data_IF_815733357075
#
_entry.id   IF_815733357075
#
_cell.length_a   1.000
_cell.length_b   1.000
_cell.length_c   1.000
_cell.angle_alpha   90.00
_cell.angle_beta   90.00
_cell.angle_gamma   90.00
#
_symmetry.space_group_name_H-M   'P 1'
#
loop_
_entity.id
_entity.type
_entity.pdbx_description
1 polymer ?
#
# COMPACT_ATOMS: atom_id res chain seq x y z
N UNK A 1 27.97 -1.52 25.18
CA UNK A 1 26.74 -2.58 25.83
C UNK A 1 25.31 -1.85 26.47
N UNK A 2 25.48 -0.75 27.00
CA UNK A 2 23.84 -0.38 27.73
C UNK A 2 23.20 0.46 26.40
N UNK A 3 23.62 1.06 25.17
CA UNK A 3 23.55 1.38 24.12
C UNK A 3 22.69 0.31 23.41
N UNK A 4 22.70 -0.98 23.62
CA UNK A 4 22.10 -2.32 22.59
C UNK A 4 21.01 -2.41 23.90
N UNK A 5 21.02 -2.49 24.76
CA UNK A 5 19.93 -2.56 26.13
C UNK A 5 18.99 -1.60 25.66
N UNK A 6 19.42 0.14 25.02
CA UNK A 6 18.49 1.12 25.37
C UNK A 6 17.90 1.05 24.15
N UNK A 7 18.44 0.18 22.76
CA UNK A 7 17.37 0.45 21.46
C UNK A 7 16.69 -1.16 21.60
N UNK A 8 16.84 -2.51 22.44
CA UNK A 8 16.18 -3.37 22.83
C UNK A 8 15.27 -3.07 23.24
N UNK A 9 15.17 -2.04 24.49
CA UNK A 9 14.14 -2.04 24.94
C UNK A 9 12.77 -0.85 24.38
N UNK A 10 13.19 0.07 23.14
CA UNK A 10 12.72 0.54 22.25
C UNK A 10 11.92 -0.48 21.42
N UNK A 11 12.93 -1.66 20.57
CA UNK A 11 12.45 -2.79 19.98
C UNK A 11 11.05 -3.53 20.57
N UNK A 12 10.76 -3.65 21.94
CA UNK A 12 10.31 -4.29 22.79
C UNK A 12 9.03 -3.65 23.22
N UNK A 13 9.88 -2.33 23.36
CA UNK A 13 7.93 -1.44 23.58
C UNK A 13 7.37 -1.43 22.69
N UNK A 14 7.82 -0.94 21.03
CA UNK A 14 6.87 -0.83 20.05
C UNK A 14 6.36 -2.04 18.84
N UNK A 15 6.85 -3.34 19.20
CA UNK A 15 6.46 -4.49 19.16
C UNK A 15 5.70 -4.88 19.77
N UNK A 16 5.81 -4.97 21.46
CA UNK A 16 4.95 -5.94 21.75
C UNK A 16 4.05 -5.15 23.24
N UNK A 17 4.40 -4.11 23.96
CA UNK A 17 4.15 -3.50 24.70
C UNK A 17 3.06 -2.28 24.18
N UNK A 18 3.31 -1.29 23.11
CA UNK A 18 2.78 -0.52 22.69
C UNK A 18 2.33 -0.89 21.30
N UNK A 19 1.67 -2.07 20.66
CA UNK A 19 1.22 -2.36 19.41
C UNK A 19 0.48 -1.31 18.60
N UNK A 20 0.37 -0.96 17.86
CA UNK A 20 -0.87 -0.89 16.91
C UNK A 20 -2.38 -0.73 17.62
N UNK A 21 -3.17 0.40 17.49
CA UNK A 21 -4.58 -0.24 17.42
C UNK A 21 -5.11 -1.65 16.85
N UNK A 22 -5.63 -2.83 17.06
CA UNK A 22 -6.04 -3.31 16.55
C UNK A 22 -5.37 -4.93 15.99
N UNK A 23 -3.99 -4.20 16.55
CA UNK A 23 -2.65 -5.63 16.67
C UNK A 23 -3.07 -5.97 17.89
N UNK A 24 -2.15 -7.25 18.40
CA UNK A 24 -2.09 -7.53 19.53
C UNK A 24 -0.15 -8.48 18.95
N UNK A 25 0.31 -8.39 20.41
CA UNK A 25 2.10 -8.92 20.67
C UNK A 25 2.16 -10.22 19.47
N UNK A 26 1.39 -11.23 19.25
CA UNK A 26 1.19 -12.07 18.95
C UNK A 26 1.79 -11.61 16.55
N UNK A 27 0.74 -10.76 16.40
CA UNK A 27 0.77 -10.03 15.41
C UNK A 27 2.21 -9.48 14.58
N UNK A 28 3.02 -9.34 15.62
CA UNK A 28 4.73 -8.21 16.25
C UNK A 28 5.45 -9.66 16.31
N UNK A 29 4.98 -11.39 16.29
CA UNK A 29 6.42 -11.82 16.82
C UNK A 29 7.72 -12.02 15.51
N UNK A 30 7.29 -12.07 14.36
CA UNK A 30 8.16 -12.16 13.79
C UNK A 30 9.59 -10.79 13.60
N UNK A 31 8.54 -9.50 13.71
CA UNK A 31 9.81 -8.47 13.49
C UNK A 31 10.00 -8.12 15.01
N UNK A 32 9.35 -8.54 16.16
CA UNK A 32 10.25 -8.02 17.21
C UNK A 32 11.38 -9.23 17.41
N UNK A 33 10.69 -10.13 17.35
CA UNK A 33 11.87 -11.31 17.84
C UNK A 33 13.08 -11.69 17.09
N UNK A 34 12.65 -11.27 15.75
CA UNK A 34 14.08 -11.20 14.82
C UNK A 34 15.03 -10.33 14.78
N UNK A 35 14.23 -8.65 15.25
CA UNK A 35 14.99 -7.84 15.86
C UNK A 35 15.77 -7.75 17.30
N UNK A 36 15.31 -8.20 18.17
CA UNK A 36 15.56 -8.54 19.76
C UNK A 36 16.57 -9.73 19.62
N UNK A 37 16.71 -10.87 18.76
CA UNK A 37 17.65 -11.79 18.86
C UNK A 37 18.75 -11.69 18.26
N UNK A 38 18.72 -10.36 16.86
CA UNK A 38 19.44 -10.09 16.26
C UNK A 38 20.59 -8.78 17.79
N UNK A 39 20.15 -8.41 18.08
CA UNK A 39 20.54 -7.49 18.92
C UNK A 39 21.10 -8.34 20.51
N UNK A 40 20.83 -9.08 20.79
CA UNK A 40 21.39 -10.24 21.86
C UNK A 40 22.47 -10.77 21.09
N UNK A 41 22.51 -11.22 19.73
CA UNK A 41 23.37 -11.99 18.97
C UNK A 41 24.62 -11.13 18.91
N UNK A 42 24.31 -9.65 18.84
CA UNK A 42 25.57 -8.62 18.33
C UNK A 42 25.92 -8.65 19.52
N UNK A 43 25.42 -8.17 21.24
CA UNK A 43 25.91 -8.17 22.30
C UNK A 43 26.74 -9.23 22.91
N UNK A 44 26.64 -10.35 22.49
CA UNK A 44 26.92 -12.09 22.60
C UNK A 44 28.16 -12.12 22.02
N UNK A 45 28.34 -11.71 20.73
CA UNK A 45 29.89 -11.64 19.53
C UNK A 45 30.41 -10.40 20.02
N UNK A 46 29.95 -9.73 19.92
CA UNK A 46 30.70 -8.07 20.28
C UNK A 46 31.93 -8.52 21.12
N UNK A 47 32.38 -8.96 22.62
CA UNK A 47 33.45 -8.90 23.59
C UNK A 47 34.11 -10.15 22.66
N UNK A 48 34.00 -11.05 21.42
CA UNK A 48 34.30 -11.84 21.49
C UNK A 48 35.30 -11.52 19.71
N UNK A 49 35.04 -10.28 18.89
CA UNK A 49 35.01 -10.17 17.95
C UNK A 49 36.59 -9.35 17.55
N UNK A 50 37.66 -9.22 16.74
CA UNK A 50 38.75 -7.97 16.87
C UNK A 50 38.12 -7.22 16.74
N UNK A 51 38.81 -6.15 16.86
CA UNK A 51 38.53 -4.24 16.99
C UNK A 51 38.18 -3.75 16.16
N UNK A 52 38.74 -4.77 14.09
CA UNK A 52 37.44 -4.03 13.23
C UNK A 52 36.17 -4.87 13.15
N UNK A 53 35.82 -5.73 13.69
CA UNK A 53 34.72 -6.07 13.99
C UNK A 53 33.62 -5.64 15.09
N UNK A 54 34.53 -5.52 16.29
CA UNK A 54 33.69 -4.60 16.91
C UNK A 54 33.32 -3.18 16.69
N UNK A 55 34.06 -2.45 15.63
CA UNK A 55 34.08 -0.96 15.40
C UNK A 55 32.49 -1.96 14.24
N UNK A 56 32.83 -2.28 13.29
CA UNK A 56 31.66 -2.88 12.38
C UNK A 56 30.26 -3.17 13.04
N UNK A 57 30.54 -3.47 13.83
CA UNK A 57 29.66 -3.99 14.41
C UNK A 57 28.87 -3.03 15.57
N UNK A 58 29.35 -1.90 16.17
CA UNK A 58 28.68 -0.88 16.52
C UNK A 58 28.17 0.04 15.39
N UNK A 59 28.93 0.03 14.51
CA UNK A 59 28.68 1.51 13.20
C UNK A 59 26.90 0.90 12.61
N UNK A 60 27.13 -0.50 12.64
CA UNK A 60 25.95 -0.94 11.79
C UNK A 60 24.74 -1.02 12.80
N UNK A 61 25.07 -1.44 14.06
CA UNK A 61 23.83 -1.23 14.84
C UNK A 61 23.45 -0.02 15.18
N UNK A 62 24.11 0.77 15.72
CA UNK A 62 24.16 2.16 15.85
C UNK A 62 23.35 2.99 15.00
N UNK A 63 23.85 3.10 13.66
CA UNK A 63 23.03 3.51 12.17
C UNK A 63 21.58 2.80 12.24
N UNK A 64 21.35 1.49 12.54
CA UNK A 64 19.90 0.85 12.77
C UNK A 64 19.09 1.66 13.63
N UNK A 65 19.60 1.51 15.14
CA UNK A 65 19.25 1.88 16.34
C UNK A 65 18.87 3.73 15.55
N UNK A 66 19.37 4.32 15.55
CA UNK A 66 19.09 5.77 14.41
C UNK A 66 18.00 5.86 13.95
N UNK A 67 18.19 5.29 13.07
CA UNK A 67 17.01 4.79 11.89
C UNK A 67 15.25 4.52 12.49
N UNK A 68 15.69 3.22 13.25
CA UNK A 68 14.07 3.12 13.50
C UNK A 68 14.00 3.95 14.93
N UNK A 69 14.46 4.16 15.79
CA UNK A 69 14.06 5.41 16.76
C UNK A 69 13.66 6.88 16.74
N UNK A 70 14.48 6.86 14.99
CA UNK A 70 13.75 8.56 15.09
C UNK A 70 12.86 8.18 14.03
N UNK A 71 12.63 7.45 13.46
CA UNK A 71 11.25 7.61 12.28
C UNK A 71 9.88 8.04 12.73
N UNK A 72 9.57 7.43 13.98
CA UNK A 72 8.06 8.27 14.41
C UNK A 72 8.54 9.21 15.12
N UNK A 73 9.21 9.53 16.43
CA UNK A 73 9.47 10.78 17.02
C UNK A 73 9.80 12.25 15.85
N UNK A 74 10.28 12.15 14.76
CA UNK A 74 10.56 12.84 13.68
C UNK A 74 9.20 13.34 13.03
N UNK A 75 8.11 12.44 12.40
CA UNK A 75 7.06 12.27 12.01
C UNK A 75 5.95 13.00 13.28
N UNK A 76 5.97 12.55 14.27
CA UNK A 76 4.80 12.99 15.51
C UNK A 76 5.12 14.40 16.05
N UNK A 77 6.29 14.66 16.48
CA UNK A 77 7.09 15.74 16.68
C UNK A 77 6.56 16.78 16.03
N UNK A 78 6.66 16.94 14.39
CA UNK A 78 6.16 17.84 14.00
C UNK A 78 4.57 17.96 13.74
N UNK A 79 4.02 17.38 14.10
CA UNK A 79 2.54 17.69 13.74
C UNK A 79 1.48 17.42 14.69
N UNK A 80 1.97 16.52 15.90
CA UNK A 80 1.14 16.40 17.86
C UNK A 80 1.65 16.70 18.39
N UNK A 81 2.84 16.87 18.95
CA UNK A 81 3.52 15.90 19.96
C UNK A 81 3.62 14.64 20.44
N UNK A 82 5.03 14.47 21.10
CA UNK A 82 5.29 12.81 21.12
C UNK A 82 4.22 12.11 22.41
N UNK A 83 4.36 11.18 21.54
CA UNK A 83 3.92 9.77 22.84
C UNK A 83 4.48 9.04 23.70
N UNK A 84 4.11 8.13 23.97
CA UNK A 84 4.53 7.00 25.27
C UNK A 84 5.74 6.23 24.45
N UNK A 85 5.71 5.67 23.35
CA UNK A 85 6.86 5.19 22.52
C UNK A 85 7.76 5.71 21.87
N UNK A 86 7.48 6.70 21.28
CA UNK A 86 8.26 7.70 20.94
C UNK A 86 9.51 7.98 21.91
N UNK A 87 9.13 8.61 22.62
CA UNK A 87 10.56 8.29 24.03
C UNK A 87 11.55 7.70 24.08
N UNK A 88 11.24 6.08 23.90
CA UNK A 88 12.17 5.03 23.91
C UNK A 88 12.60 4.94 22.68
N UNK A 89 11.91 5.42 21.47
CA UNK A 89 12.56 5.88 20.34
C UNK A 89 13.72 6.87 20.09
N UNK A 90 13.41 7.69 20.75
CA UNK A 90 14.62 9.42 21.15
C UNK A 90 15.57 8.38 21.84
N UNK A 91 15.66 7.99 22.85
CA UNK A 91 16.55 7.02 23.73
C UNK A 91 17.43 6.27 22.57
N UNK A 92 16.84 5.24 21.97
CA UNK A 92 17.12 4.90 20.62
C UNK A 92 18.09 5.23 19.86
N UNK A 93 17.80 6.22 19.42
CA UNK A 93 18.88 7.34 18.63
C UNK A 93 19.98 7.89 19.84
N UNK A 94 19.81 8.23 20.51
CA UNK A 94 20.90 8.36 21.54
C UNK A 94 21.59 7.68 21.58
N UNK A 95 21.57 5.87 21.89
CA UNK A 95 21.96 4.67 22.18
C UNK A 95 23.01 4.56 20.91
N UNK A 96 21.89 4.39 19.57
CA UNK A 96 22.70 4.43 18.46
C UNK A 96 24.17 5.34 18.00
N UNK A 97 23.90 6.82 18.67
CA UNK A 97 24.70 7.77 18.81
C UNK A 97 26.04 7.42 18.95
N UNK A 98 25.75 7.21 20.16
CA UNK A 98 26.87 6.74 21.30
C UNK A 98 27.75 4.89 20.35
N UNK A 99 27.07 4.28 19.88
CA UNK A 99 27.80 3.20 19.41
C UNK A 99 28.00 3.41 18.30
N UNK A 100 27.73 4.29 17.62
CA UNK A 100 28.36 5.29 16.03
C UNK A 100 30.16 5.98 16.59
N UNK A 101 29.72 6.43 17.44
CA UNK A 101 30.96 6.70 18.14
C UNK A 101 32.34 6.19 18.61
N UNK A 102 31.46 4.83 19.50
CA UNK A 102 32.55 3.75 19.72
C UNK A 102 33.32 3.13 18.50
N UNK A 103 31.99 2.89 17.38
CA UNK A 103 32.71 2.43 16.34
C UNK A 103 34.15 2.90 15.73
N UNK A 104 33.68 4.48 15.69
CA UNK A 104 34.70 5.41 14.57
C UNK A 104 36.10 5.33 15.54
N UNK A 105 35.51 5.60 16.98
CA UNK A 105 36.71 5.39 17.99
C UNK A 105 37.35 4.41 18.04
N UNK A 106 37.07 3.43 17.81
CA UNK A 106 37.51 1.96 17.97
C UNK A 106 38.56 2.03 16.62
N UNK A 107 38.05 2.30 15.48
CA UNK A 107 38.58 2.14 14.36
C UNK A 107 40.25 2.77 14.48
N UNK A 108 39.91 4.17 14.60
CA UNK A 108 40.52 5.21 15.29
C UNK A 108 41.98 4.78 15.65
N UNK A 109 41.51 4.32 16.95
CA UNK A 109 42.76 4.03 18.17
C UNK A 109 43.47 2.47 17.21
N UNK A 110 42.60 2.00 16.69
CA UNK A 110 43.25 0.29 16.36
C UNK A 110 43.85 0.63 14.58
N UNK A 111 44.24 1.59 14.31
CA UNK A 111 44.63 1.84 13.15
C UNK A 111 46.20 1.57 13.49
N UNK A 112 46.76 0.40 12.16
CA UNK A 112 47.78 0.27 11.98
C UNK A 112 48.78 1.00 11.47
N UNK A 113 50.14 1.63 11.71
CA UNK A 113 50.88 2.48 11.41
C UNK A 113 51.66 2.62 10.68
N UNK A 114 52.27 0.61 10.98
CA UNK A 114 53.55 0.57 10.30
C UNK A 114 52.99 -0.08 9.10
N UNK A 115 51.92 -0.63 8.58
CA UNK A 115 52.34 -1.31 7.44
C UNK A 115 52.99 -0.65 6.08
N UNK A 116 53.10 -1.03 5.07
CA UNK A 116 53.57 -0.14 4.11
C UNK A 116 52.17 0.72 3.25
N UNK A 117 52.59 1.79 3.04
CA UNK A 117 51.80 2.69 2.56
C UNK A 117 50.66 1.83 1.47
N UNK A 118 51.32 1.32 0.43
CA UNK A 118 50.15 0.61 -0.72
C UNK A 118 49.20 -0.58 0.12
N UNK A 119 49.85 -1.44 1.02
CA UNK A 119 49.10 -2.33 1.77
C UNK A 119 47.68 -1.58 2.62
N UNK A 120 48.34 -0.31 3.25
CA UNK A 120 47.63 0.23 4.20
C UNK A 120 46.18 1.17 3.20
N UNK A 121 46.56 1.84 2.29
CA UNK A 121 45.63 2.46 1.76
C UNK A 121 44.48 1.71 0.89
N UNK A 122 44.90 0.20 -0.04
CA UNK A 122 44.01 -0.73 -0.80
C UNK A 122 43.65 -1.25 0.72
N UNK A 123 44.10 -1.70 2.20
CA UNK A 123 43.04 -2.38 2.76
C UNK A 123 41.78 -1.01 3.28
N UNK A 124 42.22 0.08 3.16
CA UNK A 124 40.86 0.76 3.75
C UNK A 124 40.32 1.24 2.76
N UNK A 125 40.67 1.29 1.69
CA UNK A 125 39.48 1.48 0.45
C UNK A 125 38.56 0.05 0.31
N UNK A 126 39.13 -0.85 0.66
CA UNK A 126 38.73 -2.15 0.59
C UNK A 126 37.38 -2.29 1.74
N UNK A 127 37.99 -1.87 2.59
CA UNK A 127 36.89 -1.46 4.14
C UNK A 127 35.96 -0.62 3.72
N UNK A 128 36.04 0.77 3.25
CA UNK A 128 35.57 1.51 3.22
C UNK A 128 33.76 1.41 1.37
N UNK A 129 34.95 0.29 0.53
CA UNK A 129 34.24 -0.05 -0.46
C UNK A 129 32.96 -0.76 0.12
N UNK A 130 33.42 -2.02 0.89
CA UNK A 130 32.71 -3.10 1.35
C UNK A 130 31.63 -2.12 2.18
N UNK A 131 32.12 -1.40 3.21
CA UNK A 131 30.99 -0.73 3.77
C UNK A 131 30.11 0.40 3.27
N UNK A 132 30.29 1.27 2.03
CA UNK A 132 29.72 1.33 1.53
C UNK A 132 28.45 0.86 0.44
N UNK A 133 28.98 -0.87 0.47
CA UNK A 133 28.39 -1.29 -0.56
C UNK A 133 26.95 -2.19 0.74
N UNK A 134 27.91 -2.43 2.09
CA UNK A 134 26.87 -2.85 3.51
C UNK A 134 25.29 -2.07 3.59
N UNK A 135 26.10 -0.50 3.59
CA UNK A 135 25.23 0.49 3.52
C UNK A 135 24.04 0.53 2.46
N UNK A 136 24.40 0.60 1.60
CA UNK A 136 23.59 0.65 0.52
C UNK A 136 22.94 -0.47 -0.28
N UNK A 137 23.33 -1.40 0.35
CA UNK A 137 22.11 -2.94 -0.55
C UNK A 137 21.85 -3.65 0.50
N UNK A 138 21.98 -3.12 2.26
CA UNK A 138 21.89 -4.18 3.02
C UNK A 138 21.00 -2.98 4.09
N UNK A 139 21.60 -1.81 4.89
CA UNK A 139 21.71 -0.86 5.54
C UNK A 139 20.16 0.11 5.04
N UNK A 140 20.31 0.54 4.34
CA UNK A 140 19.14 1.33 3.19
C UNK A 140 18.19 0.71 2.97
N UNK A 141 17.94 -0.62 2.22
CA UNK A 141 16.99 -1.00 2.02
C UNK A 141 16.02 -1.60 3.15
N UNK A 142 17.12 -1.81 4.43
CA UNK A 142 16.06 -2.59 5.71
C UNK A 142 15.75 -0.89 6.04
N UNK A 143 16.35 -0.18 6.06
CA UNK A 143 15.78 1.06 7.03
C UNK A 143 14.67 1.55 6.41
N UNK A 144 14.75 1.47 4.83
CA UNK A 144 13.60 2.25 3.79
C UNK A 144 12.50 1.06 4.00
N UNK A 145 12.48 -0.55 4.42
CA UNK A 145 11.34 -1.43 4.70
C UNK A 145 10.65 -1.10 5.81
N UNK A 146 11.51 -0.95 6.76
CA UNK A 146 10.94 -0.73 8.14
C UNK A 146 10.24 0.86 8.06
N UNK A 147 11.06 1.84 7.61
CA UNK A 147 10.00 3.09 7.41
C UNK A 147 8.54 2.85 6.06
N UNK A 148 8.43 2.38 5.50
CA UNK A 148 7.22 1.78 4.86
C UNK A 148 6.15 0.91 5.54
N UNK A 149 6.97 0.13 6.91
CA UNK A 149 5.82 -0.79 7.85
C UNK A 149 5.51 0.01 8.94
N UNK A 150 6.13 1.17 9.16
CA UNK A 150 6.28 1.66 10.62
C UNK A 150 5.79 3.41 10.12
N UNK A 151 4.77 3.68 9.14
CA UNK A 151 3.99 4.88 9.04
C UNK A 151 3.50 5.47 10.01
N UNK A 152 3.97 6.61 10.29
CA UNK A 152 2.59 7.27 11.61
C UNK A 152 1.46 7.75 10.73
N UNK A 153 0.38 7.32 11.57
CA UNK A 153 -1.09 7.29 11.41
C UNK A 153 -1.27 9.03 11.14
N UNK A 154 -2.25 9.78 9.90
CA UNK A 154 -2.26 10.87 9.80
C UNK A 154 -3.75 10.99 9.71
N UNK A 155 -4.55 11.87 10.50
CA UNK A 155 -6.25 11.70 10.32
C UNK A 155 -6.31 12.74 9.06
N UNK A 156 -7.44 12.43 8.37
CA UNK A 156 -7.53 13.22 7.27
C UNK A 156 -9.18 13.59 7.98
N UNK A 157 -9.08 15.19 7.37
CA UNK A 157 -10.05 16.10 8.11
C UNK A 157 -11.69 15.65 6.97
N UNK A 158 -12.75 15.81 7.51
CA UNK A 158 -14.11 15.67 6.53
C UNK A 158 -13.36 16.74 5.50
N UNK A 159 -14.02 16.52 4.41
CA UNK A 159 -13.90 17.29 3.53
C UNK A 159 -15.21 17.55 2.20
N UNK A 160 -15.64 18.25 1.98
CA UNK A 160 -16.23 18.54 0.31
C UNK A 160 -16.36 17.19 -0.63
N UNK A 161 -17.31 16.09 -0.29
CA UNK A 161 -16.70 15.41 -1.32
C UNK A 161 -17.61 15.00 -2.43
N UNK A 162 -18.52 16.40 -2.58
CA UNK A 162 -19.51 16.90 -3.74
C UNK A 162 -21.05 16.80 -3.19
N UNK A 163 -21.18 15.97 -2.44
CA UNK A 163 -22.80 15.19 -1.80
C UNK A 163 -22.38 15.14 -0.13
N UNK A 164 -23.95 15.29 0.55
CA UNK A 164 -23.63 14.61 1.79
C UNK A 164 -23.24 12.97 1.86
N UNK A 165 -22.41 12.71 3.34
CA UNK A 165 -21.97 10.93 3.16
C UNK A 165 -22.18 10.79 4.51
N UNK A 166 -22.02 9.55 4.79
CA UNK A 166 -22.26 8.83 6.25
C UNK A 166 -21.03 8.59 6.28
N UNK A 167 -20.42 8.59 7.95
CA UNK A 167 -19.74 8.66 8.28
C UNK A 167 -19.52 7.16 8.87
N UNK A 168 -18.99 5.71 8.25
CA UNK A 168 -19.17 4.41 8.45
C UNK A 168 -18.03 3.23 9.13
N UNK A 169 -18.14 2.52 9.43
CA UNK A 169 -17.44 1.71 9.91
C UNK A 169 -17.60 0.45 9.78
N UNK A 170 -16.45 -1.04 9.22
CA UNK A 170 -16.77 -1.90 8.81
C UNK A 170 -15.71 -2.91 8.63
N UNK A 171 -15.73 -4.69 9.30
CA UNK A 171 -14.42 -5.21 9.28
C UNK A 171 -13.39 -5.41 7.82
N UNK A 172 -12.58 -5.27 7.87
CA UNK A 172 -11.69 -5.89 6.93
C UNK A 172 -11.96 -7.80 6.42
N UNK A 173 -11.55 -8.30 5.70
CA UNK A 173 -11.65 -10.16 5.80
C UNK A 173 -10.52 -10.72 6.97
N UNK A 174 -10.27 -10.07 7.47
CA UNK A 174 -9.24 -10.23 8.72
C UNK A 174 -9.76 -9.87 9.97
N UNK A 175 -10.45 -9.13 10.06
CA UNK A 175 -11.29 -8.63 11.63
C UNK A 175 -11.14 -7.48 11.47
N UNK A 176 -9.80 -6.74 11.43
CA UNK A 176 -9.63 -5.38 11.51
C UNK A 176 -10.87 -4.52 10.94
N UNK A 177 -11.22 -3.22 12.28
CA UNK A 177 -12.49 -2.24 12.25
C UNK A 177 -11.50 -1.04 11.15
N UNK A 178 -12.08 -0.97 10.06
CA UNK A 178 -11.91 -0.06 9.12
C UNK A 178 -12.92 1.50 9.00
N UNK A 179 -12.18 2.46 9.35
CA UNK A 179 -12.79 3.73 8.96
C UNK A 179 -12.99 4.57 7.83
N UNK A 180 -13.92 4.38 7.38
CA UNK A 180 -14.13 5.58 6.23
C UNK A 180 -15.72 6.79 5.56
N UNK A 181 -15.85 7.17 4.89
CA UNK A 181 -17.00 7.91 4.51
C UNK A 181 -17.57 6.97 3.50
N UNK A 182 -19.22 7.38 3.15
CA UNK A 182 -19.76 6.66 1.98
C UNK A 182 -20.72 7.74 1.32
N UNK A 183 -20.51 8.02 0.37
CA UNK A 183 -21.92 8.94 -0.14
C UNK A 183 -23.05 7.99 -0.71
N UNK A 184 -23.94 7.99 -0.66
CA UNK A 184 -25.02 6.86 -0.86
C UNK A 184 -24.99 7.16 -2.50
N UNK A 185 -25.73 5.68 -3.38
CA UNK A 185 -26.00 5.93 -4.41
C UNK A 185 -27.06 6.25 -5.39
N UNK A 186 -26.73 7.10 -6.37
CA UNK A 186 -27.96 7.67 -7.04
C UNK A 186 -28.53 6.84 -7.96
N UNK A 187 -27.32 6.19 -8.21
CA UNK A 187 -27.88 5.41 -9.76
C UNK A 187 -27.83 3.92 -9.93
N UNK A 188 -27.70 3.84 -8.49
CA UNK A 188 -27.57 2.31 -7.75
C UNK A 188 -26.12 1.86 -7.84
N UNK A 189 -25.42 2.07 -8.32
CA UNK A 189 -23.67 1.57 -8.85
C UNK A 189 -23.12 2.33 -7.81
N UNK A 190 -21.85 1.86 -7.00
CA UNK A 190 -21.24 2.10 -6.12
C UNK A 190 -19.71 1.96 -6.98
N UNK A 191 -18.82 2.73 -6.33
CA UNK A 191 -17.31 2.50 -6.69
C UNK A 191 -16.54 2.82 -5.66
N UNK A 192 -15.53 1.77 -5.27
CA UNK A 192 -14.88 2.00 -3.89
C UNK A 192 -13.34 2.76 -4.40
N UNK A 193 -13.32 4.11 -3.94
CA UNK A 193 -11.82 4.90 -4.41
C UNK A 193 -10.65 4.77 -2.96
N UNK A 194 -9.73 3.88 -3.92
CA UNK A 194 -8.68 3.33 -3.16
C UNK A 194 -6.81 3.98 -3.57
N UNK A 195 -6.49 4.33 -2.60
CA UNK A 195 -6.06 3.87 -1.36
C UNK A 195 -6.52 5.29 -0.13
N UNK A 196 -7.38 4.88 0.33
CA UNK A 196 -7.55 6.06 1.85
C UNK A 196 -8.28 7.24 1.24
N UNK A 197 -8.74 8.25 2.70
CA UNK A 197 -9.31 9.37 1.93
C UNK A 197 -8.56 10.44 1.94
N UNK A 198 -6.99 10.20 2.19
CA UNK A 198 -6.29 11.21 1.70
C UNK A 198 -5.68 11.23 0.07
N UNK A 199 -5.54 12.20 -0.84
CA UNK A 199 -5.45 12.35 -2.64
C UNK A 199 -6.40 11.63 -2.95
N UNK A 200 -7.79 11.00 -3.02
CA UNK A 200 -8.60 10.39 -3.69
C UNK A 200 -9.61 11.39 -3.48
N UNK A 201 -10.13 12.41 -2.71
CA UNK A 201 -11.50 13.49 -2.65
C UNK A 201 -11.56 13.94 -3.82
N UNK A 202 -10.72 14.05 -5.02
CA UNK A 202 -11.68 14.53 -6.69
C UNK A 202 -11.87 13.13 -7.34
N UNK A 203 -11.39 11.97 -7.13
CA UNK A 203 -11.87 11.29 -7.52
C UNK A 203 -13.00 11.08 -7.32
N UNK A 204 -13.35 11.13 -6.17
CA UNK A 204 -14.83 10.95 -5.42
C UNK A 204 -15.80 11.99 -5.81
N UNK A 205 -15.05 12.95 -5.75
CA UNK A 205 -16.06 14.26 -6.44
C UNK A 205 -16.69 14.07 -7.70
N UNK A 206 -15.51 13.77 -8.53
CA UNK A 206 -15.91 13.32 -9.88
C UNK A 206 -16.79 12.04 -10.14
N UNK A 207 -17.02 10.84 -9.27
CA UNK A 207 -17.70 9.22 -9.37
C UNK A 207 -18.86 10.17 -9.06
N UNK A 208 -19.03 11.28 -7.75
CA UNK A 208 -20.46 11.85 -7.05
C UNK A 208 -21.31 12.36 -7.74
N UNK A 209 -20.68 13.36 -8.52
CA UNK A 209 -21.54 13.86 -9.67
C UNK A 209 -22.21 13.40 -10.79
N UNK A 210 -21.81 11.83 -11.25
CA UNK A 210 -22.34 11.12 -12.13
C UNK A 210 -23.23 10.26 -11.19
N UNK A 211 -23.55 10.28 -9.61
CA UNK A 211 -24.51 9.52 -9.33
C UNK A 211 -24.17 8.44 -8.70
N UNK A 212 -22.89 7.86 -8.16
CA UNK A 212 -22.51 6.41 -8.42
C UNK A 212 -22.16 7.04 -6.82
N UNK A 213 -22.66 6.08 -5.51
CA UNK A 213 -22.16 5.70 -4.44
C UNK A 213 -20.50 5.63 -4.45
N UNK A 214 -20.34 6.40 -3.35
CA UNK A 214 -18.62 6.01 -3.33
C UNK A 214 -18.24 5.69 -2.09
N UNK A 215 -17.35 4.64 -1.95
CA UNK A 215 -16.76 4.65 -0.49
C UNK A 215 -15.43 4.98 -0.51
N UNK A 216 -14.79 5.62 0.56
CA UNK A 216 -13.47 5.83 0.32
C UNK A 216 -13.20 6.00 1.87
N UNK A 217 -12.15 5.42 2.30
CA UNK A 217 -11.66 5.08 3.87
C UNK A 217 -10.32 4.83 3.96
N UNK A 218 -10.15 4.44 5.45
CA UNK A 218 -8.82 4.81 5.54
C UNK A 218 -8.28 2.99 5.52
N UNK A 219 -7.15 3.24 4.59
CA UNK A 219 -6.49 2.07 4.49
C UNK A 219 -6.03 1.41 6.16
N UNK A 220 -5.76 0.21 6.51
CA UNK A 220 -5.12 -0.44 8.19
C UNK A 220 -3.85 0.44 7.94
N UNK A 221 -3.80 0.62 9.11
CA UNK A 221 -3.16 1.44 9.83
C UNK A 221 -2.79 2.58 9.32
N UNK A 222 -3.95 3.27 8.80
CA UNK A 222 -3.94 4.94 8.98
C UNK A 222 -5.00 5.12 9.47
N UNK A 223 -4.72 6.55 9.30
CA UNK A 223 -6.28 7.30 9.73
C UNK A 223 -6.70 7.03 11.08
N UNK A 224 -7.68 6.55 11.13
CA UNK A 224 -8.57 5.97 12.37
C UNK A 224 -9.57 4.20 12.10
N UNK A 225 -8.63 4.01 10.95
CA UNK A 225 -8.48 2.47 10.70
C UNK A 225 -7.94 1.69 11.37
N UNK A 226 -8.16 0.34 11.88
CA UNK A 226 -6.59 -0.71 13.69
C UNK A 226 -6.19 -1.13 12.07
N UNK A 227 -4.95 -1.65 12.79
CA UNK A 227 -4.10 -2.72 12.04
C UNK A 227 -2.78 -1.62 11.97
N UNK A 228 -1.79 -2.60 11.65
CA UNK A 228 -0.21 -2.16 11.01
C UNK A 228 -0.33 -1.37 9.64
N UNK A 229 0.72 0.00 9.77
CA UNK A 229 0.69 0.71 7.84
C UNK A 229 1.86 -0.47 7.37
N UNK A 230 0.87 -0.57 6.10
CA UNK A 230 2.14 -1.31 4.64
C UNK A 230 1.94 -0.09 3.96
N UNK A 231 2.91 0.98 3.69
CA UNK A 231 2.84 1.79 2.22
C UNK A 231 3.14 0.91 0.90
N UNK A 232 3.52 -0.36 0.86
CA UNK A 232 3.43 -0.76 -0.26
C UNK A 232 2.38 -1.40 -0.46
N UNK A 233 1.30 -1.40 0.55
CA UNK A 233 0.39 -2.51 0.28
C UNK A 233 -0.36 -3.73 0.41
N UNK A 234 0.61 -4.29 1.29
CA UNK A 234 0.63 -5.59 1.77
C UNK A 234 -0.63 -5.63 2.22
N UNK A 235 -1.74 -6.84 1.96
CA UNK A 235 -2.62 -6.97 3.06
C UNK A 235 -3.72 -6.29 2.13
N UNK A 236 -3.71 -5.23 1.71
CA UNK A 236 -4.86 -4.13 0.96
C UNK A 236 -5.95 -5.07 0.37
N UNK A 237 -5.70 -6.25 0.00
CA UNK A 237 -7.05 -6.84 -1.00
C UNK A 237 -8.04 -7.33 0.68
N UNK A 238 -7.37 -7.61 1.57
CA UNK A 238 -7.98 -8.10 2.82
C UNK A 238 -9.12 -7.10 3.26
N UNK A 239 -8.36 -5.65 3.07
CA UNK A 239 -9.86 -4.29 3.54
C UNK A 239 -10.84 -4.43 2.11
N UNK A 240 -10.24 -4.43 1.03
CA UNK A 240 -10.96 -4.00 -0.20
C UNK A 240 -12.38 -5.23 -0.25
N UNK A 241 -11.87 -6.80 0.11
CA UNK A 241 -12.85 -7.45 0.16
C UNK A 241 -14.01 -7.30 1.69
N UNK A 242 -13.90 -6.75 2.61
CA UNK A 242 -14.57 -5.93 3.65
C UNK A 242 -15.35 -4.52 3.01
N UNK A 243 -14.79 -3.85 2.43
CA UNK A 243 -15.56 -3.42 1.77
C UNK A 243 -16.44 -4.11 1.01
N UNK A 244 -15.86 -4.88 0.18
CA UNK A 244 -16.97 -5.55 -0.97
C UNK A 244 -17.74 -5.81 -0.23
N UNK A 245 -18.09 -6.73 0.90
CA UNK A 245 -19.01 -6.95 1.71
C UNK A 245 -19.86 -6.11 2.45
N UNK A 246 -19.38 -4.65 2.53
CA UNK A 246 -19.88 -3.37 3.71
C UNK A 246 -20.72 -2.93 2.46
N UNK A 247 -20.41 -2.69 0.97
CA UNK A 247 -21.26 -2.50 -0.34
C UNK A 247 -22.56 -3.45 -0.77
N UNK A 248 -22.35 -4.41 -0.48
CA UNK A 248 -23.17 -5.78 -0.78
C UNK A 248 -24.59 -5.47 0.24
N UNK A 249 -24.33 -5.09 1.26
CA UNK A 249 -25.73 -5.23 2.61
C UNK A 249 -26.11 -3.62 2.02
N UNK A 250 -25.50 -2.53 1.58
CA UNK A 250 -26.49 -1.54 1.15
C UNK A 250 -27.67 -1.51 0.38
N UNK A 251 -28.70 -0.49 0.29
CA UNK A 251 -30.25 -0.86 -0.10
C UNK A 251 -30.06 0.10 -1.11
N UNK A 252 -28.81 1.25 -1.37
CA UNK A 252 -28.60 2.11 -2.83
C UNK A 252 -28.44 1.32 -3.65
N UNK A 253 -27.08 0.29 -2.98
CA UNK A 253 -26.17 -0.20 -4.24
C UNK A 253 -27.07 -1.53 -4.77
N UNK A 254 -26.83 -1.61 -6.41
CA UNK A 254 -27.92 -3.02 -6.44
C UNK A 254 -27.10 -3.94 -7.14
N UNK A 255 -27.08 -4.85 -6.35
CA UNK A 255 -26.63 -6.28 -6.45
C UNK A 255 -25.27 -5.83 -6.68
N UNK A 256 -24.79 -6.75 -7.93
CA UNK A 256 -23.57 -6.89 -8.16
C UNK A 256 -22.69 -5.51 -9.04
N UNK A 257 -23.29 -3.95 -8.84
CA UNK A 257 -22.89 -2.89 -9.84
C UNK A 257 -21.98 -2.27 -8.73
N UNK A 258 -20.62 -2.89 -8.61
CA UNK A 258 -19.84 -2.35 -7.53
C UNK A 258 -18.15 -2.42 -8.37
N UNK A 259 -17.85 -1.49 -8.63
CA UNK A 259 -16.31 -1.23 -9.27
C UNK A 259 -15.51 -0.75 -8.17
N UNK A 260 -14.19 -0.47 -8.73
CA UNK A 260 -13.08 -0.12 -8.45
C UNK A 260 -12.42 0.82 -9.01
N UNK A 261 -11.85 2.34 -8.24
CA UNK A 261 -10.84 2.85 -8.95
C UNK A 261 -9.76 3.31 -7.88
N UNK A 262 -8.80 2.87 -7.96
CA UNK A 262 -7.53 2.59 -7.50
C UNK A 262 -5.98 3.05 -7.92
N UNK A 263 -5.50 4.28 -7.00
CA UNK A 263 -4.87 4.86 -7.81
C UNK A 263 -3.27 4.22 -6.68
N UNK A 264 -2.53 4.13 -7.78
CA UNK A 264 -0.87 3.44 -7.34
C UNK A 264 -0.91 2.06 -6.62
N UNK A 265 -0.89 1.80 -5.89
CA UNK A 265 -0.94 0.31 -4.73
C UNK A 265 -2.02 0.36 -4.25
N UNK A 266 -3.10 1.44 -4.49
CA UNK A 266 -4.87 1.05 -4.82
C UNK A 266 -5.00 0.02 -5.76
N UNK A 267 -4.53 0.68 -6.85
CA UNK A 267 -4.60 0.29 -8.06
C UNK A 267 -4.35 -1.42 -8.14
N UNK A 268 -3.05 -1.55 -7.75
CA UNK A 268 -2.79 -2.93 -7.69
C UNK A 268 -3.58 -4.00 -6.77
N UNK A 269 -4.22 -3.22 -5.23
CA UNK A 269 -4.79 -3.99 -4.33
C UNK A 269 -5.99 -4.56 -5.46
N UNK A 270 -6.79 -3.47 -5.76
CA UNK A 270 -7.98 -3.74 -6.69
C UNK A 270 -7.54 -4.63 -8.07
N UNK A 271 -6.68 -4.54 -8.71
CA UNK A 271 -6.39 -6.18 -9.50
C UNK A 271 -6.43 -6.93 -8.90
N UNK A 272 -5.55 -7.16 -7.75
CA UNK A 272 -5.37 -8.81 -6.96
C UNK A 272 -7.00 -8.88 -6.71
N UNK A 273 -7.80 -8.06 -5.68
CA UNK A 273 -9.31 -8.61 -5.31
C UNK A 273 -9.76 -9.03 -6.70
N UNK A 274 -9.90 -8.13 -7.85
CA UNK A 274 -10.24 -9.15 -8.80
C UNK A 274 -10.12 -10.17 -9.39
N UNK A 275 -9.25 -10.31 -9.37
CA UNK A 275 -8.06 -11.81 -9.68
C UNK A 275 -8.75 -13.22 -8.75
N UNK A 276 -9.09 -12.37 -7.71
CA UNK A 276 -8.94 -13.58 -6.30
C UNK A 276 -10.48 -13.63 -6.41
N UNK A 277 -11.43 -12.59 -6.34
CA UNK A 277 -12.95 -13.02 -5.72
C UNK A 277 -13.89 -12.85 -6.92
N UNK A 278 -14.00 -11.92 -8.18
CA UNK A 278 -14.78 -11.74 -8.78
C UNK A 278 -15.74 -11.06 -8.84
N UNK A 279 -15.68 -10.56 -7.21
CA UNK A 279 -16.86 -9.96 -6.97
C UNK A 279 -17.06 -7.98 -7.45
N UNK A 280 -15.90 -7.61 -7.98
CA UNK A 280 -15.56 -6.21 -8.62
C UNK A 280 -15.73 -6.14 -10.25
N UNK A 281 -16.79 -5.59 -10.79
CA UNK A 281 -17.41 -5.78 -12.24
C UNK A 281 -16.80 -4.81 -12.82
N UNK A 282 -15.97 -3.57 -12.29
CA UNK A 282 -15.09 -3.47 -12.94
C UNK A 282 -14.08 -2.74 -12.43
N UNK A 283 -13.07 -2.19 -12.68
CA UNK A 283 -11.40 -1.92 -11.83
C UNK A 283 -11.31 -0.58 -12.87
N UNK A 284 -10.67 0.34 -12.76
CA UNK A 284 -9.95 1.40 -12.94
C UNK A 284 -8.64 1.38 -12.12
N UNK A 285 -7.08 1.04 -12.72
CA UNK A 285 -6.07 1.00 -12.26
C UNK A 285 -5.12 2.12 -12.42
N UNK A 286 -5.17 3.13 -12.15
CA UNK A 286 -4.70 4.63 -12.39
C UNK A 286 -2.51 4.33 -11.85
N UNK A 287 -1.90 4.18 -12.33
CA UNK A 287 -0.58 4.24 -11.92
C UNK A 287 0.05 2.84 -11.14
N UNK A 288 -0.64 1.35 -11.13
CA UNK A 288 -0.35 0.21 -10.74
C UNK A 288 1.18 0.01 -11.15
N UNK A 289 2.07 -0.04 -9.91
CA UNK A 289 3.66 -0.38 -10.22
C UNK A 289 3.67 -1.62 -9.82
N UNK A 290 5.26 -1.84 -9.21
CA UNK A 290 6.08 -3.29 -9.90
C UNK A 290 5.66 -4.26 -8.13
N UNK A 291 5.30 -5.11 -7.55
CA UNK A 291 5.20 -6.00 -6.97
C UNK A 291 5.69 -7.15 -6.54
N UNK A 292 6.76 -7.08 -7.11
CA UNK A 292 7.74 -8.97 -7.95
C UNK A 292 9.34 -8.04 -7.68
N UNK A 293 10.36 -8.69 -7.26
CA UNK A 293 11.61 -8.32 -7.90
C UNK A 293 11.86 -8.21 -8.72
N UNK A 294 11.41 -9.27 -9.96
CA UNK A 294 10.98 -9.49 -11.28
C UNK A 294 10.31 -8.16 -12.01
N UNK A 295 9.31 -7.92 -11.66
CA UNK A 295 8.63 -6.86 -11.93
C UNK A 295 9.35 -5.03 -12.15
N UNK A 296 10.14 -5.37 -10.57
CA UNK A 296 10.98 -4.45 -10.64
C UNK A 296 12.19 -4.20 -11.48
N UNK A 297 12.92 -5.31 -12.39
CA UNK A 297 14.09 -5.18 -13.21
C UNK A 297 13.50 -5.71 -14.43
N UNK A 298 12.47 -6.19 -15.09
CA UNK A 298 12.15 -6.47 -16.29
C UNK A 298 12.37 -5.75 -17.18
N UNK A 299 12.09 -4.11 -17.12
CA UNK A 299 12.38 -3.26 -18.25
C UNK A 299 13.99 -2.66 -17.74
N UNK A 300 14.42 -2.81 -16.45
CA UNK A 300 16.07 -1.93 -16.90
C UNK A 300 16.93 -2.56 -17.92
N UNK A 301 17.45 -1.64 -18.48
CA UNK A 301 18.52 -1.79 -19.79
C UNK A 301 19.87 -2.96 -18.47
N UNK A 302 20.27 -1.93 -17.80
CA UNK A 302 21.62 -2.12 -17.34
C UNK A 302 21.27 -2.04 -15.74
N UNK A 303 22.20 -2.78 -15.05
CA UNK A 303 22.49 -2.89 -13.38
C UNK A 303 20.96 -3.64 -12.73
N UNK A 304 20.83 -4.58 -13.64
CA UNK A 304 19.71 -5.66 -13.32
C UNK A 304 20.37 -6.29 -12.18
N UNK A 305 21.66 -7.03 -11.89
CA UNK A 305 21.90 -8.06 -10.76
C UNK A 305 22.30 -7.14 -9.43
N UNK A 306 22.50 -5.51 -9.19
CA UNK A 306 22.57 -4.95 -8.54
C UNK A 306 20.86 -4.68 -7.94
N UNK A 307 20.08 -4.20 -8.67
CA UNK A 307 18.96 -3.93 -8.09
C UNK A 307 18.10 -5.20 -7.85
N UNK A 308 18.37 -6.09 -8.01
CA UNK A 308 18.02 -7.74 -8.29
C UNK A 308 18.61 -7.73 -6.25
N UNK A 309 19.60 -7.54 -5.75
CA UNK A 309 19.97 -7.58 -4.53
C UNK A 309 18.73 -6.78 -3.73
N UNK A 310 18.84 -5.58 -4.14
CA UNK A 310 18.14 -4.51 -3.41
C UNK A 310 16.82 -4.67 -3.23
N UNK A 311 16.22 -5.08 -4.15
CA UNK A 311 14.67 -5.14 -3.92
C UNK A 311 14.51 -6.68 -3.34
N UNK A 312 15.51 -7.23 -3.46
CA UNK A 312 15.72 -8.77 -2.41
C UNK A 312 15.33 -8.50 -1.03
N UNK A 313 16.56 -7.59 -0.85
CA UNK A 313 16.62 -7.13 0.37
C UNK A 313 15.32 -6.36 1.03
N UNK A 314 15.15 -5.63 0.38
CA UNK A 314 13.86 -4.85 0.94
C UNK A 314 12.65 -5.31 0.92
N UNK A 315 12.43 -6.65 -0.35
CA UNK A 315 11.10 -7.36 0.08
C UNK A 315 11.24 -8.48 1.70
N UNK A 316 12.44 -8.84 1.11
CA UNK A 316 12.62 -9.68 2.73
C UNK A 316 12.54 -8.74 3.90
N UNK A 317 13.10 -7.71 4.10
CA UNK A 317 12.68 -6.20 5.09
C UNK A 317 11.60 -6.09 5.32
N UNK A 318 10.65 -5.85 4.25
CA UNK A 318 9.11 -5.63 4.54
C UNK A 318 8.21 -6.72 4.80
N UNK A 319 8.82 -8.09 4.56
CA UNK A 319 7.90 -9.45 5.03
C UNK A 319 8.09 -9.00 6.42
N UNK A 320 9.39 -9.11 7.23
CA UNK A 320 10.34 -9.44 8.88
C UNK A 320 9.01 -8.42 9.30
N UNK A 321 9.54 -6.98 9.13
CA UNK A 321 8.63 -5.99 9.49
C UNK A 321 7.36 -5.71 9.62
N UNK A 322 6.44 -6.11 8.37
CA UNK A 322 5.13 -6.34 8.53
C UNK A 322 4.43 -7.82 9.05
N UNK A 323 5.30 -8.79 9.14
CA UNK A 323 4.88 -10.11 9.84
C UNK A 323 3.81 -10.65 8.39
N UNK A 324 3.79 -9.99 7.14
CA UNK A 324 2.95 -10.41 5.87
C UNK A 324 3.68 -10.88 4.65
N UNK A 325 3.52 -11.79 4.24
CA UNK A 325 3.65 -12.69 2.93
C UNK A 325 4.15 -11.62 1.49
N UNK A 326 5.03 -11.14 1.06
CA UNK A 326 4.99 -10.69 -0.08
C UNK A 326 3.34 -10.71 -1.07
N UNK A 327 2.89 -10.24 -1.27
CA UNK A 327 1.88 -10.15 -2.26
C UNK A 327 1.83 -11.04 -3.72
N UNK A 328 1.16 -11.62 -4.50
CA UNK A 328 1.53 -12.19 -5.66
C UNK A 328 1.89 -10.70 -7.06
N UNK A 329 2.37 -11.41 -7.89
CA UNK A 329 2.79 -10.43 -8.96
C UNK A 329 1.97 -10.12 -9.48
N UNK A 330 1.60 -9.06 -10.10
CA UNK A 330 0.39 -8.46 -10.91
C UNK A 330 0.42 -9.52 -12.31
N UNK A 331 1.82 -9.36 -13.24
CA UNK A 331 1.99 -10.62 -14.01
C UNK A 331 0.85 -11.61 -14.43
N UNK A 332 1.04 -12.54 -12.46
CA UNK A 332 0.56 -13.86 -12.93
C UNK A 332 -0.83 -13.69 -12.52
N UNK A 333 -1.75 -12.49 -11.96
CA UNK A 333 -2.65 -12.41 -11.65
C UNK A 333 -3.85 -11.54 -12.61
N UNK A 334 -3.38 -10.69 -13.77
CA UNK A 334 -3.59 -10.06 -14.79
C UNK A 334 -4.79 -11.23 -15.34
N UNK A 335 -4.12 -12.38 -15.70
CA UNK A 335 -5.20 -13.28 -16.65
C UNK A 335 -6.53 -13.80 -15.68
N UNK A 336 -6.21 -13.85 -14.36
CA UNK A 336 -7.01 -14.23 -14.08
C UNK A 336 -8.50 -13.11 -13.33
N UNK A 337 -8.69 -12.05 -13.99
CA UNK A 337 -9.21 -11.05 -13.55
C UNK A 337 -10.40 -10.75 -15.04
N UNK A 338 -10.22 -11.67 -15.51
CA UNK A 338 -10.88 -11.92 -16.73
C UNK A 338 -12.47 -12.77 -16.14
N UNK A 339 -13.76 -12.15 -16.46
CA UNK A 339 -14.37 -11.64 -17.24
C UNK A 339 -14.98 -10.36 -16.90
N UNK A 340 -13.95 -10.03 -15.53
CA UNK A 340 -14.29 -8.27 -15.02
C UNK A 340 -13.56 -7.32 -15.86
N UNK A 341 -14.19 -6.62 -16.81
CA UNK A 341 -13.42 -4.82 -17.22
C UNK A 341 -12.48 -4.38 -16.44
N UNK A 342 -11.36 -4.10 -16.99
CA UNK A 342 -10.03 -3.32 -16.58
C UNK A 342 -9.56 -2.15 -17.87
N UNK A 343 -9.64 -1.24 -16.96
CA UNK A 343 -9.04 -0.06 -17.41
C UNK A 343 -7.19 0.80 -16.32
N UNK A 344 -6.21 -0.08 -17.57
CA UNK A 344 -5.11 0.49 -17.12
C UNK A 344 -4.92 1.57 -17.53
N UNK A 345 -4.89 2.60 -16.49
CA UNK A 345 -4.12 3.93 -16.75
C UNK A 345 -2.43 3.86 -16.64
N UNK A 346 -1.40 4.70 -17.04
CA UNK A 346 -0.29 4.68 -16.74
C UNK A 346 0.50 6.40 -17.55
N UNK A 347 1.19 6.53 -16.33
CA UNK A 347 1.88 7.96 -16.94
C UNK A 347 3.36 7.86 -17.30
N UNK A 348 3.65 8.79 -18.67
CA UNK A 348 4.78 9.00 -19.49
C UNK A 348 5.94 8.79 -18.26
N UNK A 349 6.06 10.07 -17.16
CA UNK A 349 6.64 10.15 -15.69
C UNK A 349 6.79 9.04 -14.52
N UNK A 350 6.04 8.13 -14.72
CA UNK A 350 5.69 7.30 -13.55
C UNK A 350 6.61 6.82 -13.00
N UNK A 351 5.98 6.25 -11.32
CA UNK A 351 7.18 5.66 -10.41
C UNK A 351 6.81 4.51 -10.05
N UNK A 352 7.65 3.79 -9.45
CA UNK A 352 7.73 2.79 -9.01
C UNK A 352 7.26 1.26 -9.84
N UNK A 353 7.55 1.06 -11.07
CA UNK A 353 7.52 0.32 -12.14
C UNK A 353 6.11 0.32 -12.79
N UNK A 354 5.76 1.54 -12.97
CA UNK A 354 4.74 2.00 -13.79
C UNK A 354 4.62 1.67 -15.14
N UNK A 355 5.71 1.60 -15.61
CA UNK A 355 5.78 1.09 -16.93
C UNK A 355 6.05 -0.51 -17.09
N UNK A 356 5.43 -0.96 -16.22
CA UNK A 356 4.98 -2.76 -16.41
C UNK A 356 3.44 -2.25 -16.99
N UNK A 357 2.92 -1.59 -16.76
CA UNK A 357 1.06 -1.77 -16.67
C UNK A 357 1.06 -2.03 -18.26
N UNK A 358 1.86 -1.86 -19.52
CA UNK A 358 1.76 -2.30 -20.79
C UNK A 358 1.60 -4.35 -20.79
N UNK A 359 2.58 -4.87 -19.72
CA UNK A 359 2.75 -6.10 -19.67
C UNK A 359 1.23 -6.51 -19.00
N UNK A 360 0.64 -6.11 -17.66
CA UNK A 360 -0.19 -6.29 -17.12
C UNK A 360 -1.42 -6.51 -18.05
N UNK A 361 -1.52 -5.20 -19.18
CA UNK A 361 -2.49 -4.81 -20.10
C UNK A 361 -2.56 -6.46 -21.06
N UNK A 362 -0.92 -6.65 -21.96
CA UNK A 362 -1.11 -7.80 -22.45
C UNK A 362 -1.33 -9.46 -21.97
N UNK A 363 -0.99 -9.26 -20.57
CA UNK A 363 -1.30 -10.61 -19.78
C UNK A 363 -2.98 -10.94 -19.27
N UNK A 364 -3.47 -9.71 -19.28
CA UNK A 364 -4.81 -9.75 -19.17
C UNK A 364 -6.14 -10.03 -20.04
N UNK A 365 -6.95 -10.99 -19.69
CA UNK A 365 -7.89 -11.20 -20.80
C UNK A 365 -8.91 -10.30 -20.67
N UNK A 366 -10.14 -10.40 -21.39
CA UNK A 366 -10.91 -9.38 -22.16
C UNK A 366 -11.76 -9.29 -21.19
N UNK A 367 -13.17 -8.17 -20.91
CA UNK A 367 -12.73 -6.75 -21.28
C UNK A 367 -11.23 -5.99 -20.78
N UNK A 368 -10.41 -5.51 -21.74
CA UNK A 368 -9.58 -4.11 -20.91
C UNK A 368 -9.72 -3.45 -21.74
N UNK A 369 -8.41 -2.15 -21.41
CA UNK A 369 -8.31 -1.32 -22.00
C UNK A 369 -7.34 -0.33 -21.23
N UNK A 370 -6.34 0.21 -22.39
CA UNK A 370 -4.69 0.90 -21.92
C UNK A 370 -4.93 2.00 -22.06
N UNK A 371 -4.80 2.98 -21.30
CA UNK A 371 -4.56 4.57 -21.96
C UNK A 371 -3.24 4.87 -20.84
N UNK A 372 -2.39 5.57 -21.85
CA UNK A 372 -1.05 5.84 -21.58
C UNK A 372 -1.26 7.86 -21.07
N UNK A 373 -1.15 8.07 -20.39
CA UNK A 373 -1.00 9.77 -19.81
C UNK A 373 0.66 10.46 -19.93
N UNK A 374 0.20 11.55 -20.51
CA UNK A 374 1.45 12.59 -21.00
C UNK A 374 1.37 13.31 -19.16
N UNK A 375 1.77 12.39 -17.90
CA UNK A 375 2.01 13.53 -16.79
C UNK A 375 3.08 12.50 -15.72
N UNK A 376 3.06 12.87 -14.69
CA UNK A 376 3.89 12.18 -13.56
C UNK A 376 2.71 11.29 -12.74
N UNK A 377 3.60 10.65 -11.92
CA UNK A 377 2.43 8.98 -11.20
C UNK A 377 1.41 10.03 -10.63
N UNK A 378 0.05 8.92 -10.99
CA UNK A 378 -1.13 9.98 -10.53
C UNK A 378 -1.76 10.66 -10.71
N UNK A 379 -1.15 11.66 -11.58
CA UNK A 379 -1.66 13.03 -12.02
C UNK A 379 -2.66 13.10 -12.90
N UNK A 380 -3.11 12.17 -13.94
CA UNK A 380 -3.84 11.74 -14.93
C UNK A 380 -5.15 12.87 -14.68
N UNK A 381 -5.99 13.06 -13.70
CA UNK A 381 -6.97 13.58 -13.33
C UNK A 381 -6.73 15.05 -13.58
N UNK A 382 -5.48 15.20 -12.59
CA UNK A 382 -5.56 17.10 -12.46
C UNK A 382 -4.55 17.48 -14.22
N UNK A 383 -3.98 16.40 -14.34
CA UNK A 383 -3.48 17.23 -16.31
C UNK A 383 -4.22 17.26 -17.04
N UNK A 384 -5.33 16.29 -17.35
CA UNK A 384 -6.76 16.10 -17.90
C UNK A 384 -7.66 15.93 -18.07
N UNK A 385 -8.41 16.95 -17.17
CA UNK A 385 -9.82 16.78 -16.18
C UNK A 385 -10.60 16.16 -16.94
N UNK A 386 -11.23 17.12 -18.10
CA UNK A 386 -11.84 16.21 -18.90
C UNK A 386 -12.08 15.11 -19.81
N UNK A 387 -10.81 15.05 -20.09
CA UNK A 387 -10.55 13.44 -20.79
C UNK A 387 -10.52 12.67 -20.03
N UNK A 388 -10.15 12.64 -18.62
CA UNK A 388 -9.79 11.07 -17.58
C UNK A 388 -11.14 11.32 -16.96
N UNK A 389 -12.31 12.12 -16.87
CA UNK A 389 -13.59 11.89 -16.24
C UNK A 389 -14.27 11.28 -17.00
N UNK A 390 -14.55 11.50 -18.71
CA UNK A 390 -15.41 11.12 -19.70
C UNK A 390 -14.51 9.68 -19.80
N UNK A 391 -13.25 9.73 -19.87
CA UNK A 391 -13.09 7.88 -20.37
C UNK A 391 -13.33 6.88 -18.63
N UNK A 392 -13.07 7.24 -17.66
CA UNK A 392 -13.65 6.53 -16.50
C UNK A 392 -14.97 6.67 -16.45
N UNK A 393 -15.79 7.29 -16.67
CA UNK A 393 -17.20 7.50 -15.94
C UNK A 393 -17.83 6.49 -17.31
N UNK A 394 -17.01 6.92 -18.68
CA UNK A 394 -17.97 6.15 -19.80
C UNK A 394 -17.53 5.00 -19.60
N UNK A 395 -16.44 4.33 -19.09
CA UNK A 395 -15.74 3.01 -18.48
C UNK A 395 -17.07 2.13 -18.03
N UNK A 396 -17.07 3.02 -16.48
CA UNK A 396 -18.08 2.50 -15.33
C UNK A 396 -19.60 2.52 -15.92
N UNK A 397 -20.22 3.25 -16.54
CA UNK A 397 -21.70 3.27 -16.96
C UNK A 397 -21.45 2.15 -18.30
N UNK A 398 -20.86 2.01 -19.23
CA UNK A 398 -20.54 1.05 -19.41
C UNK A 398 -20.67 -0.41 -19.20
N UNK A 399 -19.95 -0.73 -18.09
CA UNK A 399 -19.70 -1.89 -17.10
C UNK A 399 -20.84 -1.96 -16.14
N UNK A 400 -21.05 -1.11 -15.60
CA UNK A 400 -21.83 -1.20 -14.20
C UNK A 400 -23.69 -1.35 -14.60
N UNK A 401 -24.00 0.28 -15.56
CA UNK A 401 -24.95 0.27 -15.66
C UNK A 401 -25.94 -0.02 -17.04
N UNK A 402 -24.93 -0.90 -17.90
CA UNK A 402 -25.66 -1.32 -19.35
C UNK A 402 -26.83 -2.74 -19.02
N UNK A 403 -26.51 -3.18 -17.88
CA UNK A 403 -27.05 -4.08 -17.66
C UNK A 403 -28.42 -3.90 -17.72
N UNK A 404 -29.01 -2.89 -16.63
CA UNK A 404 -30.33 -1.46 -16.47
C UNK A 404 -30.62 -1.57 -17.47
N UNK A 405 -30.42 -1.00 -18.40
CA UNK A 405 -31.11 -0.74 -20.60
C UNK A 405 -31.45 -2.03 -20.68
N UNK A 406 -31.13 -2.94 -20.86
CA UNK A 406 -30.95 -4.21 -20.91
C UNK A 406 -32.58 -4.80 -20.55
N UNK A 407 -32.67 -4.83 -18.98
CA UNK A 407 -33.65 -5.53 -18.54
C UNK A 407 -35.01 -4.64 -18.57
N UNK A 408 -34.81 -2.89 -18.52
CA UNK A 408 -35.86 -2.19 -18.51
C UNK A 408 -36.21 -2.20 -20.27
N UNK A 409 -35.19 -2.69 -21.09
CA UNK A 409 -36.17 -2.84 -22.42
C UNK A 409 -36.78 -4.07 -22.52
N UNK A 410 -36.23 -5.12 -21.99
CA UNK A 410 -37.43 -6.52 -21.59
C UNK A 410 -38.67 -6.13 -20.72
N UNK A 411 -38.43 -5.52 -19.87
CA UNK A 411 -39.97 -5.47 -19.16
C UNK A 411 -40.50 -3.95 -19.77
N UNK A 412 -40.60 -3.53 -20.64
CA UNK A 412 -41.18 -2.48 -21.44
C UNK A 412 -41.47 -3.56 -22.65
N UNK A 413 -40.98 -4.32 -23.11
CA UNK A 413 -41.80 -5.30 -24.33
C UNK A 413 -42.55 -6.91 -23.58
N UNK A 414 -42.51 -6.69 -22.38
CA UNK A 414 -43.33 -7.89 -21.93
C UNK A 414 -44.58 -7.13 -20.93
N UNK A 415 -44.77 -5.84 -21.46
CA UNK A 415 -46.72 -5.47 -20.87
C UNK A 415 -47.31 -6.04 -22.08
N UNK A 416 -48.45 -7.07 -21.55
CA UNK A 416 -49.51 -7.62 -22.36
C UNK A 416 -50.27 -6.91 -22.73
N UNK A 417 -50.66 -6.67 -23.96
CA UNK A 417 -51.42 -5.57 -24.67
C UNK A 417 -52.56 -5.61 -24.21
N UNK A 418 -53.56 -4.62 -23.22
CA UNK A 418 -54.49 -4.58 -23.36
C UNK A 418 -55.59 -5.30 -24.18
N UNK A 419 -56.14 -6.10 -23.99
CA UNK A 419 -57.28 -6.95 -24.81
C UNK A 419 -58.64 -6.10 -24.60
N UNK A 420 -59.10 -4.73 -24.99
CA UNK A 420 -60.24 -4.07 -25.28
C UNK A 420 -61.43 -5.70 -25.37
N UNK A 421 -61.79 -6.22 -24.57
CA UNK A 421 -63.04 -6.96 -24.80
C UNK A 421 -63.95 -5.91 -25.05
N UNK A 422 -64.83 -6.62 -26.48
CA UNK A 422 -65.84 -5.69 -26.65
C UNK A 422 -67.31 -5.32 -25.91
N UNK A 423 -67.76 -4.53 -25.68
CA UNK A 423 -69.43 -4.74 -24.80
C UNK A 423 -70.31 -5.29 -25.22
N UNK A 424 -70.71 -6.50 -24.65
CA UNK A 424 -72.07 -6.78 -25.15
C UNK A 424 -73.03 -5.73 -25.48
N UNK A 425 -73.42 -6.01 -26.85
CA UNK A 425 -75.13 -5.41 -27.33
C UNK A 425 -76.39 -6.35 -26.51
N UNK A 426 -77.07 -5.11 -25.63
CA UNK A 426 -78.10 -5.59 -25.14
C UNK A 426 -79.68 -5.64 -26.78
N UNK A 427 -80.22 -6.86 -26.13
CA UNK A 427 -81.09 -6.74 -26.98
C UNK A 427 -82.46 -5.43 -26.89
N UNK A 428 -82.77 -4.69 -28.46
CA UNK A 428 -83.59 -4.29 -28.00
C UNK A 428 -85.29 -5.07 -28.20
N UNK A 429 -85.83 -4.86 -27.18
CA UNK A 429 -87.11 -5.79 -27.17
C UNK A 429 -88.10 -4.58 -27.90
N UNK A 430 -89.22 -4.85 -28.82
CA UNK A 430 -90.03 -4.22 -28.60
C UNK A 430 -91.57 -4.82 -27.86
#
# INVERSE_FOLDING_TARGET
MASLIVISVHVVDDNFLQPQPGTSPAGHLASGLVAAAALVGAAIAYPRLRAGGRATLALVFGVLGMVIGATEPVWYGSRGGLSADDYTGIAAVAGGLVLVGVGAATLWRTRRRDDRLFLRYGRRLLIAVGAALALFYVIFPLSLSYAFTHVARSTTASGDLGAPYETVAFEASDGLMLKGWFVPSKNGAAVIVYPGKKGTQEHTRMLVRHGYGVLVFDRRGEGESEGDPNALGWGFDRDLKGALRFLRGRTDVEGPSIGGLGLSVGGEALLQTAAETRELKAVVSDGAGSRSVREDVVHMRFAKSPQIVFSAVMTTGTALFSNQLPPPSLERLAPRIAPTPVLFIYATNGAGGEDNNPDYYRAAGEPKQLWKIDTSHTHGLAARPKEYERRVIGFFDTSLLSRRSALGALTLRCRPAKVLLPSPCGPSGS
#
